data_IF_406949995692
#
_entry.id   IF_406949995692
#
_cell.length_a   1.000
_cell.length_b   1.000
_cell.length_c   1.000
_cell.angle_alpha   90.00
_cell.angle_beta   90.00
_cell.angle_gamma   90.00
#
_symmetry.space_group_name_H-M   'P 1'
#
loop_
_entity.id
_entity.type
_entity.pdbx_description
1 polymer ?
#
# COMPACT_ATOMS: atom_id res chain seq x y z
N UNK A 1 -18.51 7.08 -1.34
CA UNK A 1 -16.57 6.04 -1.18
C UNK A 1 -17.04 4.88 -0.67
N UNK A 2 -15.97 3.72 -1.23
CA UNK A 2 -16.26 2.59 -1.52
C UNK A 2 -15.37 2.15 -0.15
N UNK A 3 -16.16 1.36 1.15
CA UNK A 3 -14.67 0.87 2.40
C UNK A 3 -14.66 -0.54 1.88
N UNK A 4 -14.24 -1.05 2.14
CA UNK A 4 -13.50 -2.59 2.42
C UNK A 4 -14.75 -3.40 4.27
N UNK A 5 -14.87 -4.23 3.32
CA UNK A 5 -15.89 -4.83 4.63
C UNK A 5 -14.81 -5.56 5.23
N UNK A 6 -15.19 -6.26 6.05
CA UNK A 6 -14.60 -6.98 7.37
C UNK A 6 -13.70 -8.42 6.94
N UNK A 7 -14.15 -8.99 6.06
CA UNK A 7 -13.72 -9.80 5.36
C UNK A 7 -12.59 -9.53 4.65
N UNK A 8 -12.50 -7.98 3.64
CA UNK A 8 -11.44 -7.86 3.03
C UNK A 8 -10.62 -7.20 3.73
N UNK A 9 -10.68 -6.63 5.02
CA UNK A 9 -9.64 -6.10 5.75
C UNK A 9 -9.11 -7.46 6.36
N UNK A 10 -9.70 -8.39 6.63
CA UNK A 10 -8.99 -10.00 7.22
C UNK A 10 -8.10 -10.38 5.94
N UNK A 11 -8.78 -10.69 4.92
CA UNK A 11 -7.42 -11.01 4.14
C UNK A 11 -6.57 -10.35 3.54
N UNK A 12 -6.69 -8.74 3.63
CA UNK A 12 -5.30 -7.85 3.61
C UNK A 12 -4.40 -8.07 4.94
N UNK A 13 -5.19 -8.60 5.69
CA UNK A 13 -4.25 -8.42 7.01
C UNK A 13 -3.34 -9.55 7.45
N UNK A 14 -4.19 -10.65 6.43
CA UNK A 14 -3.33 -12.11 6.96
C UNK A 14 -2.27 -12.36 5.79
N UNK A 15 -2.75 -11.23 5.13
CA UNK A 15 -1.79 -11.09 3.83
C UNK A 15 -0.15 -10.44 3.85
N UNK A 16 0.05 -9.74 5.12
CA UNK A 16 0.84 -9.27 6.01
C UNK A 16 1.74 -10.17 7.15
N UNK A 17 3.07 -10.45 6.98
CA UNK A 17 3.54 -10.91 8.06
C UNK A 17 3.86 -10.20 9.15
N UNK A 18 4.03 -10.62 10.32
CA UNK A 18 4.32 -9.77 12.01
C UNK A 18 5.23 -10.61 12.29
N UNK A 19 6.34 -9.99 12.45
CA UNK A 19 7.62 -10.50 13.19
C UNK A 19 7.47 -9.54 14.31
N UNK A 20 7.68 -10.78 15.55
CA UNK A 20 8.37 -9.74 17.02
C UNK A 20 9.41 -9.94 17.24
N UNK A 21 9.37 -8.85 18.25
CA UNK A 21 10.80 -7.92 18.83
C UNK A 21 11.96 -7.69 17.58
N UNK A 22 11.57 -7.36 16.45
CA UNK A 22 12.44 -6.46 15.42
C UNK A 22 11.74 -5.07 15.32
N UNK A 23 12.05 -4.12 15.01
CA UNK A 23 13.54 -4.71 15.19
C UNK A 23 14.70 -4.62 16.64
N UNK A 24 13.75 -4.62 17.29
CA UNK A 24 14.01 -4.18 18.70
C UNK A 24 13.23 -4.87 19.84
N UNK A 25 13.71 -5.30 20.68
CA UNK A 25 12.54 -6.62 21.74
C UNK A 25 11.10 -5.62 22.00
N UNK A 26 10.54 -6.07 21.88
CA UNK A 26 8.81 -5.21 22.61
C UNK A 26 7.99 -4.44 21.14
N UNK A 27 8.94 -4.91 19.78
CA UNK A 27 7.96 -4.29 19.01
C UNK A 27 7.69 -5.22 18.28
N UNK A 28 6.30 -5.08 17.82
CA UNK A 28 5.79 -6.00 16.32
C UNK A 28 6.19 -5.13 15.38
N UNK A 29 6.76 -6.00 14.41
CA UNK A 29 7.14 -5.05 12.99
C UNK A 29 5.86 -5.79 12.07
N UNK A 30 5.36 -5.22 11.09
CA UNK A 30 4.29 -5.38 10.61
C UNK A 30 5.19 -5.40 8.78
N UNK A 31 5.52 -6.71 8.26
CA UNK A 31 6.61 -6.83 7.04
C UNK A 31 5.44 -6.96 6.32
N UNK A 32 5.34 -5.50 5.13
CA UNK A 32 4.19 -5.89 3.74
C UNK A 32 5.11 -6.60 2.86
N UNK A 33 6.52 -7.22 2.29
CA UNK A 33 6.66 -7.98 1.92
C UNK A 33 5.90 -8.72 1.30
N UNK A 34 5.38 -9.59 2.18
CA UNK A 34 4.74 -10.67 2.04
C UNK A 34 3.64 -10.32 1.22
N UNK A 35 2.36 -9.36 1.42
CA UNK A 35 1.67 -8.98 0.52
C UNK A 35 1.87 -8.10 -1.02
N UNK A 36 3.01 -7.49 -1.00
CA UNK A 36 3.44 -6.75 -2.09
C UNK A 36 3.86 -7.72 -3.34
N UNK A 37 4.63 -9.10 -2.62
CA UNK A 37 4.80 -10.26 -3.28
C UNK A 37 3.50 -11.53 -3.39
N UNK A 38 2.78 -11.09 -3.35
CA UNK A 38 1.05 -11.70 -3.70
C UNK A 38 0.38 -11.20 -4.25
N UNK A 39 0.91 -11.79 -5.51
CA UNK A 39 -0.45 -11.29 -7.36
C UNK A 39 -1.39 -10.57 -6.23
N UNK A 40 -1.99 -11.79 -5.83
CA UNK A 40 -3.68 -11.74 -5.65
C UNK A 40 -3.80 -10.32 -4.93
N UNK A 41 -2.96 -10.68 -3.60
CA UNK A 41 -3.09 -9.28 -2.48
C UNK A 41 -3.13 -7.97 -2.60
N UNK A 42 -1.57 -7.99 -3.41
CA UNK A 42 -1.45 -6.98 -4.03
C UNK A 42 -2.28 -5.86 -5.12
N UNK A 43 -2.74 -6.58 -5.92
CA UNK A 43 -3.93 -6.55 -6.80
C UNK A 43 -4.63 -5.95 -6.45
N UNK A 44 -5.19 -6.74 -5.50
CA UNK A 44 -6.48 -7.06 -5.14
C UNK A 44 -6.86 -5.32 -4.04
N UNK A 45 -5.80 -5.31 -3.46
CA UNK A 45 -5.26 -3.32 -2.77
C UNK A 45 -5.20 -2.64 -3.64
N UNK A 46 -4.70 -2.99 -4.91
CA UNK A 46 -4.25 -1.10 -5.98
C UNK A 46 -5.51 -1.14 -6.57
N UNK A 47 -6.70 -2.21 -6.75
CA UNK A 47 -7.64 -2.26 -7.55
C UNK A 47 -8.62 -1.44 -6.21
N UNK A 48 -8.73 -1.66 -5.17
CA UNK A 48 -9.77 -1.21 -4.09
C UNK A 48 -9.27 0.57 -4.29
N UNK A 49 -8.05 1.01 -4.30
CA UNK A 49 -7.23 1.72 -4.18
C UNK A 49 -7.94 3.20 -5.35
N UNK A 50 -7.43 2.32 -6.51
CA UNK A 50 -7.89 3.15 -7.85
C UNK A 50 -9.33 3.39 -7.66
N UNK A 51 -10.00 2.38 -7.54
CA UNK A 51 -11.49 2.38 -7.18
C UNK A 51 -11.93 3.36 -6.35
N UNK A 52 -11.33 3.81 -5.47
CA UNK A 52 -11.36 4.71 -4.72
C UNK A 52 -11.38 6.11 -4.60
N UNK A 53 -10.00 6.75 -5.89
CA UNK A 53 -9.37 8.05 -6.05
C UNK A 53 -9.87 8.00 -7.44
N UNK A 54 -10.40 7.03 -8.26
CA UNK A 54 -10.86 7.19 -9.72
C UNK A 54 -11.41 8.85 -10.47
N UNK A 55 -12.42 8.92 -9.48
CA UNK A 55 -13.40 9.99 -9.74
C UNK A 55 -12.64 11.74 -8.99
N UNK A 56 -11.33 11.35 -8.65
CA UNK A 56 -11.02 12.57 -7.24
C UNK A 56 -10.40 13.64 -8.47
N UNK A 57 -9.88 13.34 -9.99
CA UNK A 57 -9.42 14.03 -10.72
C UNK A 57 -8.26 14.69 -10.46
N UNK A 58 -7.29 13.33 -10.03
CA UNK A 58 -5.99 13.57 -9.55
C UNK A 58 -4.82 13.96 -10.81
N UNK A 59 -3.76 14.99 -10.30
CA UNK A 59 -2.88 14.68 -11.12
C UNK A 59 -1.57 14.20 -10.71
N UNK A 60 -1.59 14.02 -9.49
CA UNK A 60 -0.23 13.47 -9.22
C UNK A 60 -0.63 12.11 -7.81
N UNK A 61 0.37 11.75 -7.78
CA UNK A 61 0.13 10.29 -6.36
C UNK A 61 1.43 10.64 -6.12
N UNK A 62 1.49 11.30 -4.38
CA UNK A 62 2.96 11.23 -3.84
C UNK A 62 3.10 10.08 -2.80
N UNK A 63 4.24 9.56 -3.20
CA UNK A 63 4.63 8.72 -1.98
C UNK A 63 6.12 9.29 -1.51
N UNK A 64 6.13 8.64 0.19
CA UNK A 64 7.24 8.91 0.62
C UNK A 64 8.18 8.23 0.64
N UNK A 65 9.19 7.78 0.80
CA UNK A 65 10.43 6.74 1.26
C UNK A 65 10.07 5.59 2.22
N UNK A 66 10.25 4.58 2.31
CA UNK A 66 10.57 3.72 1.05
C UNK A 66 9.26 3.21 1.14
N UNK A 67 8.53 2.35 1.65
CA UNK A 67 7.66 1.87 1.71
C UNK A 67 6.25 2.48 0.97
N UNK A 68 6.17 3.67 0.80
CA UNK A 68 5.22 4.90 0.13
C UNK A 68 5.19 4.50 -1.50
N UNK A 69 6.91 4.40 -1.96
CA UNK A 69 7.33 4.39 -3.05
C UNK A 69 6.28 2.95 -3.49
N UNK A 70 6.14 2.10 -3.06
CA UNK A 70 5.99 0.88 -3.89
C UNK A 70 4.44 0.84 -4.13
N UNK A 71 3.36 1.51 -3.23
CA UNK A 71 2.06 1.60 -3.44
C UNK A 71 1.65 2.84 -3.73
N UNK A 72 2.60 3.62 -3.83
CA UNK A 72 2.02 5.10 -4.54
C UNK A 72 2.74 5.00 -5.95
N UNK A 73 3.68 4.56 -6.40
CA UNK A 73 4.03 4.41 -7.78
C UNK A 73 3.03 3.46 -8.14
N UNK A 74 2.45 2.53 -7.70
CA UNK A 74 1.68 1.48 -8.78
C UNK A 74 0.25 1.85 -8.65
N UNK A 75 0.01 2.76 -7.96
CA UNK A 75 -1.25 3.14 -7.51
C UNK A 75 -1.31 4.46 -8.92
N UNK A 76 -0.57 5.42 -9.02
CA UNK A 76 -0.26 6.50 -9.80
C UNK A 76 -0.46 5.79 -11.24
N UNK A 77 0.29 4.60 -11.67
CA UNK A 77 0.21 3.61 -12.82
C UNK A 77 -1.42 3.19 -13.30
N UNK A 78 -2.19 3.11 -12.30
CA UNK A 78 -3.45 2.45 -12.57
C UNK A 78 -4.36 3.39 -13.05
N UNK A 79 -4.06 4.69 -11.78
CA UNK A 79 -4.77 5.91 -12.15
C UNK A 79 -4.25 6.87 -13.34
N UNK A 80 -2.95 6.63 -13.74
CA UNK A 80 -2.86 7.18 -15.02
C UNK A 80 -1.98 8.39 -14.95
N UNK A 81 -1.90 8.65 -13.63
CA UNK A 81 -1.31 10.03 -13.43
C UNK A 81 0.67 10.10 -13.30
N UNK A 82 1.01 11.12 -12.86
CA UNK A 82 1.81 11.18 -12.38
C UNK A 82 2.55 10.57 -10.69
N UNK A 83 3.93 10.21 -10.99
CA UNK A 83 4.34 9.67 -9.34
C UNK A 83 5.46 10.71 -9.13
N UNK A 84 5.03 11.37 -7.79
CA UNK A 84 6.06 12.09 -7.05
C UNK A 84 6.46 11.67 -6.15
N UNK A 85 7.90 11.25 -5.89
CA UNK A 85 8.53 10.41 -4.86
C UNK A 85 9.13 11.70 -4.20
N UNK A 86 9.20 11.45 -2.44
CA UNK A 86 9.69 12.17 -1.16
C UNK A 86 10.37 11.48 -0.48
N UNK A 87 11.39 11.98 -1.05
CA UNK A 87 12.72 11.30 -0.12
C UNK A 87 13.14 12.12 1.04
N UNK A 88 13.56 11.40 2.24
CA UNK A 88 14.11 11.83 3.46
C UNK A 88 15.10 11.88 3.71
N UNK A 89 15.09 13.75 4.07
CA UNK A 89 16.65 13.96 4.32
C UNK A 89 18.16 12.88 4.77
N UNK A 90 18.86 13.30 4.60
CA UNK A 90 19.59 12.31 4.75
C UNK A 90 20.33 12.41 6.44
#
# INVERSE_FOLDING_TARGET
>A
MKSLSSEQKSYLFRSIRTVRDFPKPGILFYDITTLVGDREAFNFLLDHLAERYADYGLDYIVGIESRGFIFAAALAARLRVAFVPIRKPK
#
